data_IF_252679228347
#
_entry.id   IF_252679228347
#
_cell.length_a   1.000
_cell.length_b   1.000
_cell.length_c   1.000
_cell.angle_alpha   90.00
_cell.angle_beta   90.00
_cell.angle_gamma   90.00
#
_symmetry.space_group_name_H-M   'P 1'
#
loop_
_entity.id
_entity.type
_entity.pdbx_description
1 polymer ?
#
# COMPACT_ATOMS: atom_id res chain seq x y z
N UNK A 1 -26.75 -23.22 19.13
CA UNK A 1 -26.20 -21.73 18.89
C UNK A 1 -26.27 -20.94 18.25
N UNK A 2 -27.52 -19.99 18.35
CA UNK A 2 -27.56 -18.59 16.98
C UNK A 2 -26.62 -17.40 16.50
N UNK A 3 -26.10 -17.97 15.37
CA UNK A 3 -25.19 -17.16 15.07
C UNK A 3 -25.62 -15.32 15.12
N UNK A 4 -25.50 -15.40 16.17
CA UNK A 4 -25.51 -13.67 16.46
C UNK A 4 -24.30 -12.91 15.26
N UNK A 5 -25.45 -13.20 14.05
CA UNK A 5 -24.42 -11.77 13.65
C UNK A 5 -24.59 -10.52 13.99
N UNK A 6 -23.31 -10.08 15.22
CA UNK A 6 -23.14 -8.95 15.37
C UNK A 6 -23.18 -8.00 14.45
N UNK A 7 -24.60 -7.11 13.66
CA UNK A 7 -24.27 -5.70 13.37
C UNK A 7 -23.23 -5.46 12.90
N UNK A 8 -22.16 -5.38 12.21
CA UNK A 8 -20.86 -4.77 12.22
C UNK A 8 -21.94 -3.13 12.09
N UNK A 9 -21.99 -2.55 13.32
CA UNK A 9 -22.04 -1.04 13.71
C UNK A 9 -21.27 -0.34 12.81
N UNK A 10 -20.96 -0.21 11.73
CA UNK A 10 -20.95 0.77 10.40
C UNK A 10 -21.57 2.20 10.87
N UNK A 11 -21.09 2.82 12.34
CA UNK A 11 -21.26 3.87 12.29
C UNK A 11 -20.81 4.83 11.12
N UNK A 12 -21.83 4.97 10.87
CA UNK A 12 -21.55 6.17 9.63
C UNK A 12 -20.26 7.37 9.76
N UNK A 13 -18.97 6.41 9.80
CA UNK A 13 -18.62 7.71 9.89
C UNK A 13 -18.90 8.90 9.32
N UNK A 14 -19.86 10.21 10.43
CA UNK A 14 -20.12 11.36 9.49
C UNK A 14 -18.90 12.00 8.68
N UNK A 15 -18.47 11.77 7.59
CA UNK A 15 -17.01 12.25 6.95
C UNK A 15 -18.07 13.65 6.95
N UNK A 16 -17.02 14.39 7.85
CA UNK A 16 -17.74 16.08 7.74
C UNK A 16 -16.55 16.07 6.80
N UNK A 17 -17.56 16.36 5.54
CA UNK A 17 -17.15 16.68 3.91
C UNK A 17 -16.48 18.06 4.46
N UNK A 18 -15.55 18.08 5.22
CA UNK A 18 -14.83 19.92 4.78
C UNK A 18 -15.24 20.21 3.54
N UNK A 19 -16.43 20.83 3.31
CA UNK A 19 -16.07 22.06 2.01
C UNK A 19 -15.12 22.97 2.26
N UNK A 20 -14.20 23.24 1.63
CA UNK A 20 -12.92 23.72 1.55
C UNK A 20 -13.90 24.52 1.17
N UNK A 21 -15.11 25.37 1.66
CA UNK A 21 -15.28 27.11 1.12
C UNK A 21 -14.22 28.12 1.47
N UNK A 22 -13.39 28.24 0.57
CA UNK A 22 -12.27 29.11 -0.49
C UNK A 22 -13.23 30.26 -0.61
N UNK A 23 -13.44 31.49 0.55
CA UNK A 23 -13.96 32.60 0.08
C UNK A 23 -12.95 32.98 -1.14
N UNK A 24 -13.04 33.03 -2.26
CA UNK A 24 -11.58 33.92 -2.96
C UNK A 24 -12.32 35.37 -3.48
N UNK A 25 -11.62 35.93 -2.78
CA UNK A 25 -11.42 37.60 -3.44
C UNK A 25 -9.78 37.80 -3.18
N UNK A 26 -9.70 38.32 -4.65
CA UNK A 26 -8.62 39.13 -5.41
C UNK A 26 -6.98 38.56 -5.77
N UNK A 27 -6.67 36.97 -5.09
CA UNK A 27 -5.36 36.57 -5.41
C UNK A 27 -5.51 35.30 -6.50
N UNK A 28 -4.80 35.52 -7.74
CA UNK A 28 -4.78 34.82 -8.81
C UNK A 28 -3.85 33.06 -7.84
N UNK A 29 -4.99 32.08 -8.25
CA UNK A 29 -4.46 30.93 -7.41
C UNK A 29 -3.82 30.50 -8.65
N UNK A 30 -2.71 30.12 -8.49
CA UNK A 30 -2.06 29.23 -9.25
C UNK A 30 -2.56 27.91 -9.07
N UNK A 31 -3.18 28.01 -10.66
CA UNK A 31 -3.60 26.01 -10.16
C UNK A 31 -2.68 25.16 -10.17
N UNK A 32 -2.57 24.44 -9.35
CA UNK A 32 -1.48 23.50 -9.23
C UNK A 32 -1.72 22.63 -10.44
N UNK A 33 -0.35 22.00 -11.16
CA UNK A 33 -0.68 21.38 -12.77
C UNK A 33 -1.36 19.95 -12.15
N UNK A 34 -2.49 19.59 -13.11
CA UNK A 34 -3.33 18.24 -12.46
C UNK A 34 -2.05 17.06 -12.85
N UNK A 35 -1.66 16.58 -11.75
CA UNK A 35 -0.37 15.19 -11.71
C UNK A 35 -1.32 14.66 -12.53
N UNK A 36 -0.99 13.74 -13.43
CA UNK A 36 -1.40 12.59 -14.08
C UNK A 36 -1.25 11.58 -12.98
N UNK A 37 -1.90 10.61 -13.27
CA UNK A 37 -2.23 9.86 -12.24
C UNK A 37 -1.31 8.48 -13.13
N UNK A 38 -0.22 7.35 -12.66
CA UNK A 38 0.86 6.75 -13.24
C UNK A 38 -0.46 5.62 -14.02
N UNK A 39 0.08 5.26 -15.58
CA UNK A 39 -1.03 4.36 -16.19
C UNK A 39 -1.03 3.15 -15.23
N UNK A 40 -0.73 2.94 -14.33
CA UNK A 40 -0.45 1.80 -13.55
C UNK A 40 -1.50 1.56 -12.74
N UNK A 41 -2.18 2.79 -12.09
CA UNK A 41 -3.13 3.24 -11.40
C UNK A 41 -4.57 3.10 -12.36
N UNK A 42 -4.68 2.90 -13.77
CA UNK A 42 -5.80 3.07 -14.12
C UNK A 42 -6.77 1.59 -13.81
N UNK A 43 -6.24 0.62 -13.47
CA UNK A 43 -7.18 -1.01 -14.11
C UNK A 43 -7.06 -1.35 -12.41
N UNK A 44 -6.80 -0.53 -11.46
CA UNK A 44 -7.02 -1.41 -9.67
C UNK A 44 -8.27 -0.62 -9.21
N UNK A 45 -8.93 -1.49 -9.15
CA UNK A 45 -10.13 -1.29 -8.49
C UNK A 45 -10.14 -1.36 -6.77
N UNK A 46 -10.51 -0.93 -6.02
CA UNK A 46 -10.48 -1.23 -4.86
C UNK A 46 -12.12 -1.04 -3.77
N UNK A 47 -12.10 -2.01 -3.01
CA UNK A 47 -13.62 -2.30 -2.90
C UNK A 47 -13.83 -1.35 -1.29
N UNK A 48 -12.47 -0.91 -0.83
CA UNK A 48 -12.63 -0.11 0.31
C UNK A 48 -12.90 1.06 0.47
N UNK A 49 -14.09 1.95 1.28
CA UNK A 49 -14.67 3.15 1.57
C UNK A 49 -14.13 3.68 2.44
N UNK A 50 -13.15 3.24 3.03
CA UNK A 50 -12.05 4.16 4.22
C UNK A 50 -11.35 4.92 3.95
N UNK A 51 -10.78 5.39 2.39
CA UNK A 51 -9.95 6.59 2.03
C UNK A 51 -10.95 7.41 1.35
N UNK A 52 -12.48 6.99 0.95
CA UNK A 52 -12.94 7.70 0.08
C UNK A 52 -13.20 9.56 0.76
N UNK A 53 -13.12 10.08 -0.40
CA UNK A 53 -12.79 11.59 0.19
C UNK A 53 -11.28 12.81 0.33
N UNK A 54 -10.25 11.39 0.15
CA UNK A 54 -8.84 11.47 0.65
C UNK A 54 -8.44 11.58 -0.95
N UNK A 55 -8.28 12.85 -1.78
CA UNK A 55 -8.05 13.16 -2.79
C UNK A 55 -6.16 12.59 -3.16
N UNK A 56 -5.69 12.22 -1.97
CA UNK A 56 -4.01 12.03 -1.76
C UNK A 56 -4.14 10.51 -2.55
N UNK A 57 -5.40 9.99 -2.10
CA UNK A 57 -5.03 8.63 -2.26
C UNK A 57 -5.12 7.87 -4.03
N UNK A 58 -3.99 7.27 -4.47
CA UNK A 58 -4.01 6.76 -5.68
C UNK A 58 -4.19 5.42 -5.63
N UNK A 59 -3.92 4.37 -4.74
CA UNK A 59 -4.32 3.27 -4.32
C UNK A 59 -4.47 2.76 -3.08
N UNK A 60 -5.93 2.18 -3.09
CA UNK A 60 -5.63 1.25 -1.74
C UNK A 60 -5.06 -0.42 -2.30
N UNK A 61 -4.91 -0.57 -0.94
CA UNK A 61 -4.63 -2.44 -1.50
C UNK A 61 -5.51 -3.51 -0.04
N UNK A 62 -6.30 -4.41 -0.57
CA UNK A 62 -6.57 -5.03 0.55
C UNK A 62 -5.75 -6.62 1.23
N UNK A 63 -6.10 -6.67 2.00
CA UNK A 63 -5.59 -7.32 2.85
C UNK A 63 -6.38 -8.58 2.51
N UNK A 64 -5.22 -10.01 2.73
CA UNK A 64 -6.07 -11.42 2.69
C UNK A 64 -7.23 -11.46 4.20
N UNK A 65 -7.82 -10.79 4.56
CA UNK A 65 -8.65 -11.06 5.37
C UNK A 65 -8.54 -12.47 6.55
N UNK A 66 -9.07 -13.36 5.28
CA UNK A 66 -9.59 -14.60 6.05
C UNK A 66 -8.25 -15.55 6.23
N UNK A 67 -7.47 -15.60 5.54
CA UNK A 67 -5.75 -16.40 5.67
C UNK A 67 -5.52 -15.45 6.56
N UNK A 68 -5.11 -14.51 7.54
CA UNK A 68 -4.71 -13.66 8.16
C UNK A 68 -5.51 -14.16 9.44
N UNK A 69 -7.10 -14.06 9.38
CA UNK A 69 -8.01 -14.20 10.43
C UNK A 69 -7.30 -15.93 11.54
N UNK A 70 -7.12 -17.03 10.13
CA UNK A 70 -7.28 -17.96 10.48
C UNK A 70 -5.48 -18.44 10.77
N UNK A 71 -4.31 -18.28 10.15
CA UNK A 71 -3.33 -17.64 10.47
C UNK A 71 -2.86 -17.38 12.26
N UNK A 72 -3.69 -16.14 12.33
CA UNK A 72 -3.12 -15.28 13.64
C UNK A 72 -4.19 -15.74 14.65
N UNK A 73 -5.49 -16.78 14.24
CA UNK A 73 -5.62 -17.55 15.24
C UNK A 73 -5.72 -18.50 15.78
N UNK A 74 -4.85 -19.60 14.85
CA UNK A 74 -4.19 -20.92 14.95
C UNK A 74 -2.68 -20.47 15.69
N UNK A 75 -2.28 -19.24 15.58
CA UNK A 75 -0.63 -19.05 15.96
C UNK A 75 -1.14 -18.58 17.39
N UNK A 76 -2.12 -18.11 17.64
CA UNK A 76 -3.01 -17.75 18.95
C UNK A 76 -2.64 -19.09 20.40
N UNK A 77 -3.53 -20.26 19.73
CA UNK A 77 -4.15 -21.20 19.99
C UNK A 77 -3.01 -22.35 20.72
N UNK A 78 -2.32 -22.45 19.22
CA UNK A 78 -0.66 -22.37 20.44
C UNK A 78 0.63 -22.02 21.00
N UNK A 79 0.55 -20.74 21.30
CA UNK A 79 0.90 -20.06 22.14
C UNK A 79 0.20 -20.21 23.26
N UNK A 80 -1.28 -20.35 23.68
CA UNK A 80 -2.21 -20.67 24.65
C UNK A 80 -2.08 -22.14 25.08
N UNK A 81 -1.87 -22.96 24.08
CA UNK A 81 -1.01 -24.38 24.38
C UNK A 81 0.72 -24.31 25.04
N UNK A 82 1.42 -23.67 24.35
CA UNK A 82 2.71 -23.66 24.96
C UNK A 82 2.68 -22.81 26.83
N UNK A 83 1.34 -22.32 26.80
CA UNK A 83 1.29 -21.62 28.91
C UNK A 83 1.27 -22.84 29.36
N UNK A 84 0.59 -24.03 28.92
CA UNK A 84 0.46 -25.34 29.39
C UNK A 84 1.68 -25.87 30.51
N UNK A 85 2.83 -25.54 30.12
CA UNK A 85 4.24 -25.81 30.99
C UNK A 85 4.41 -25.06 31.85
N UNK A 86 3.64 -24.09 32.01
CA UNK A 86 3.13 -23.52 33.46
C UNK A 86 1.78 -23.14 33.46
N UNK A 87 1.46 -24.04 34.41
CA UNK A 87 0.06 -24.01 34.76
C UNK A 87 -0.97 -23.11 35.55
N UNK A 88 -0.18 -22.53 36.56
CA UNK A 88 -0.87 -20.81 37.02
C UNK A 88 -0.97 -20.32 35.48
N UNK A 89 -0.55 -19.56 34.70
CA UNK A 89 -0.46 -18.71 34.21
C UNK A 89 -2.07 -19.45 32.72
N UNK A 90 -1.87 -20.79 32.61
CA UNK A 90 -2.35 -21.15 32.16
C UNK A 90 -4.05 -21.23 32.82
N UNK A 91 -4.26 -21.51 33.47
CA UNK A 91 -5.45 -21.72 34.43
C UNK A 91 -5.96 -20.04 34.41
N UNK A 92 -5.24 -19.03 34.49
CA UNK A 92 -5.16 -17.71 34.43
C UNK A 92 -6.28 -17.56 33.26
N UNK A 93 -4.94 -17.78 32.37
CA UNK A 93 -5.72 -17.70 30.69
C UNK A 93 -7.13 -17.89 30.63
N UNK A 94 -7.36 -19.34 30.66
CA UNK A 94 -8.58 -19.80 30.69
C UNK A 94 -9.39 -19.34 31.33
N UNK A 95 -9.21 -18.76 32.82
CA UNK A 95 -10.45 -18.53 33.73
C UNK A 95 -10.85 -16.72 33.24
N UNK A 96 -9.71 -16.07 32.66
CA UNK A 96 -9.80 -14.77 32.05
C UNK A 96 -10.95 -14.63 30.45
N UNK A 97 -11.07 -15.95 30.20
CA UNK A 97 -12.18 -16.27 28.78
C UNK A 97 -11.08 -16.01 27.40
N UNK A 98 -9.80 -16.09 27.51
CA UNK A 98 -9.00 -16.35 26.66
C UNK A 98 -9.14 -16.65 25.32
N UNK A 99 -9.43 -18.51 25.56
CA UNK A 99 -10.36 -18.78 24.77
C UNK A 99 -11.41 -18.67 23.59
N UNK A 100 -12.08 -17.78 24.49
CA UNK A 100 -13.24 -17.60 23.97
C UNK A 100 -13.01 -15.64 23.32
N UNK A 101 -12.39 -15.28 23.71
CA UNK A 101 -11.98 -13.83 22.87
C UNK A 101 -10.89 -13.74 21.93
N UNK A 102 -9.93 -15.36 21.80
CA UNK A 102 -8.96 -15.24 21.13
C UNK A 102 -9.35 -14.50 19.49
N UNK A 103 -10.36 -15.46 18.98
CA UNK A 103 -10.71 -15.31 17.32
C UNK A 103 -11.18 -14.01 17.31
N UNK A 104 -12.18 -13.20 18.02
CA UNK A 104 -12.73 -11.99 18.17
C UNK A 104 -11.46 -10.95 18.30
N UNK A 105 -10.05 -10.82 19.29
CA UNK A 105 -9.59 -9.87 19.01
C UNK A 105 -8.63 -9.95 17.80
N UNK A 106 -8.22 -11.58 17.39
CA UNK A 106 -7.90 -11.33 15.53
C UNK A 106 -8.90 -10.73 15.13
N UNK A 107 -9.27 -10.93 14.70
CA UNK A 107 -10.55 -10.27 13.82
C UNK A 107 -10.62 -9.25 13.99
N UNK A 108 -11.13 -8.27 15.14
CA UNK A 108 -10.65 -6.63 15.34
C UNK A 108 -9.14 -6.31 14.63
N UNK A 109 -8.29 -6.80 15.06
CA UNK A 109 -6.87 -6.56 15.10
C UNK A 109 -6.07 -6.43 13.48
N UNK A 110 -6.82 -8.18 12.73
CA UNK A 110 -6.65 -7.50 11.24
C UNK A 110 -7.47 -6.69 10.43
N UNK A 111 -8.68 -6.55 11.11
CA UNK A 111 -9.34 -5.52 10.23
C UNK A 111 -9.25 -4.08 9.93
N UNK A 112 -8.58 -3.62 11.24
CA UNK A 112 -8.24 -2.29 11.68
C UNK A 112 -7.20 -2.30 10.95
N UNK A 113 -6.62 -2.60 10.10
CA UNK A 113 -5.48 -2.24 9.25
C UNK A 113 -5.51 -2.07 7.80
N UNK A 114 -5.02 -1.01 7.40
CA UNK A 114 -5.95 -0.11 6.04
C UNK A 114 -4.11 -0.06 5.67
N UNK A 115 -3.71 0.01 4.14
CA UNK A 115 -2.74 0.48 3.43
C UNK A 115 -3.68 1.09 1.65
N UNK A 116 -2.73 1.81 2.18
CA UNK A 116 -2.71 3.36 0.99
C UNK A 116 -1.76 3.46 0.41
N UNK A 117 -1.42 3.87 -1.18
CA UNK A 117 -0.66 4.78 -1.87
C UNK A 117 -0.93 5.87 -2.12
N UNK A 118 -0.19 7.12 -1.46
CA UNK A 118 -1.06 8.18 -1.50
C UNK A 118 0.04 9.14 -2.68
N UNK A 119 -0.04 10.25 -2.78
CA UNK A 119 1.09 10.83 -3.56
C UNK A 119 2.16 11.53 -3.25
N UNK A 120 2.59 11.52 -1.91
CA UNK A 120 3.90 11.72 -1.12
C UNK A 120 4.65 10.49 -0.52
N UNK A 121 3.56 9.57 -0.53
CA UNK A 121 4.53 8.27 0.42
C UNK A 121 3.07 6.79 0.56
N UNK A 122 3.96 5.88 1.40
CA UNK A 122 2.41 4.91 1.50
C UNK A 122 2.21 4.68 3.19
N UNK A 123 1.10 5.06 3.58
CA UNK A 123 -0.18 5.56 4.60
C UNK A 123 -0.12 4.01 5.29
N UNK A 124 0.25 3.96 5.82
CA UNK A 124 -0.32 2.83 6.90
C UNK A 124 -1.34 3.27 7.61
N UNK A 125 -2.35 2.81 8.36
CA UNK A 125 -3.34 2.97 8.83
C UNK A 125 -4.02 1.59 9.70
N UNK A 126 -3.81 1.45 11.34
CA UNK A 126 -4.70 1.09 12.20
C UNK A 126 -5.58 1.87 12.76
N UNK A 127 -6.77 1.55 12.78
CA UNK A 127 -7.88 2.12 12.94
C UNK A 127 -8.30 1.61 14.60
N UNK A 128 -8.94 2.36 15.14
CA UNK A 128 -9.45 2.58 16.77
C UNK A 128 -10.45 0.64 16.51
N UNK A 129 -9.89 -0.11 17.50
CA UNK A 129 -10.41 -1.17 17.41
C UNK A 129 -10.30 -1.54 19.08
N UNK A 130 -11.11 -2.78 19.11
CA UNK A 130 -11.39 -3.23 20.53
C UNK A 130 -10.40 -4.05 21.33
N UNK A 131 -10.00 -4.27 22.60
CA UNK A 131 -8.62 -5.35 22.45
C UNK A 131 -9.01 -6.05 23.85
N UNK A 132 -8.93 -6.86 24.30
CA UNK A 132 -9.07 -7.88 25.50
C UNK A 132 -10.15 -8.36 25.09
N UNK A 133 -11.00 -7.81 26.60
CA UNK A 133 -12.37 -8.33 26.49
C UNK A 133 -13.55 -7.26 25.66
N UNK A 134 -12.71 -6.92 25.13
CA UNK A 134 -13.92 -5.90 24.13
C UNK A 134 -14.67 -4.58 25.20
N UNK A 135 -13.86 -4.06 26.18
CA UNK A 135 -14.22 -3.49 27.30
C UNK A 135 -13.69 -1.93 26.46
N UNK A 136 -14.87 -0.71 26.42
CA UNK A 136 -14.41 0.60 25.57
C UNK A 136 -12.90 0.78 26.34
N UNK A 137 -13.17 0.82 27.90
CA UNK A 137 -11.83 1.43 28.73
C UNK A 137 -10.24 0.32 28.27
N UNK A 138 -10.01 -0.35 27.32
CA UNK A 138 -8.96 -0.85 26.63
C UNK A 138 -8.82 -1.18 25.36
N UNK A 139 -9.66 0.24 24.10
CA UNK A 139 -9.63 0.08 22.91
C UNK A 139 -8.22 0.76 23.07
N UNK A 140 -7.54 0.15 21.52
CA UNK A 140 -6.44 0.78 21.49
C UNK A 140 -6.84 1.83 20.49
N UNK A 141 -6.43 3.26 20.40
CA UNK A 141 -6.56 4.06 19.58
C UNK A 141 -5.89 3.88 18.14
N UNK A 142 -6.66 4.82 17.14
CA UNK A 142 -5.85 5.01 15.97
C UNK A 142 -4.58 5.72 15.57
N UNK A 143 -3.90 4.94 15.22
CA UNK A 143 -2.23 5.22 14.98
C UNK A 143 -2.43 5.05 13.03
N UNK A 144 -1.67 5.93 12.33
CA UNK A 144 -1.20 6.17 11.21
C UNK A 144 0.22 6.45 10.97
N UNK A 145 1.02 6.26 10.30
CA UNK A 145 2.33 6.22 9.70
C UNK A 145 2.39 6.50 8.55
N UNK A 146 2.67 7.31 7.84
CA UNK A 146 3.36 7.96 6.52
C UNK A 146 4.61 7.54 5.69
N UNK A 147 4.57 6.93 5.39
CA UNK A 147 6.53 6.47 4.52
C UNK A 147 6.75 7.18 3.53
N UNK A 148 7.17 8.49 3.37
CA UNK A 148 7.43 8.99 1.81
C UNK A 148 8.38 8.43 1.34
N UNK A 149 7.83 8.65 -0.17
CA UNK A 149 9.12 8.18 -1.30
C UNK A 149 10.47 8.17 -1.19
N UNK A 150 11.04 8.96 -1.28
CA UNK A 150 12.24 9.63 -0.74
C UNK A 150 12.94 9.10 0.00
N UNK A 151 12.47 8.68 1.55
CA UNK A 151 12.83 8.01 2.18
C UNK A 151 12.78 6.26 2.31
N UNK A 152 12.30 5.61 1.39
CA UNK A 152 12.01 4.47 1.17
C UNK A 152 13.24 4.30 0.12
N UNK A 153 14.57 3.13 1.21
CA UNK A 153 16.13 2.80 0.41
C UNK A 153 15.14 1.53 -0.56
N UNK A 154 14.53 0.72 0.38
CA UNK A 154 14.26 -0.54 -0.55
C UNK A 154 13.01 -1.18 -0.21
N UNK A 155 12.77 -1.79 -0.66
CA UNK A 155 11.39 -2.96 -0.52
C UNK A 155 11.34 -4.28 -1.00
N UNK A 156 10.95 -5.28 -0.24
CA UNK A 156 11.08 -6.87 -0.37
C UNK A 156 10.28 -7.21 -0.04
N UNK A 157 9.97 -8.35 -0.65
CA UNK A 157 9.15 -9.69 -0.32
C UNK A 157 9.92 -10.85 0.02
N UNK A 158 9.48 -10.74 1.47
CA UNK A 158 9.34 -12.18 2.14
C UNK A 158 8.44 -13.45 1.58
N UNK A 159 8.62 -14.18 1.03
CA UNK A 159 7.97 -15.09 0.63
C UNK A 159 7.74 -15.82 1.85
N UNK A 160 6.03 -16.34 1.99
CA UNK A 160 5.76 -17.45 3.08
C UNK A 160 6.57 -18.48 3.31
N UNK A 161 7.68 -18.45 3.73
CA UNK A 161 8.58 -19.58 4.11
C UNK A 161 8.43 -19.92 5.62
N UNK A 162 9.14 -21.22 5.46
CA UNK A 162 9.57 -21.48 7.39
C UNK A 162 7.96 -22.03 8.68
N UNK A 163 8.35 -22.30 9.37
CA UNK A 163 7.09 -22.64 9.98
C UNK A 163 7.22 -21.27 11.51
N UNK A 164 6.47 -20.34 11.93
CA UNK A 164 6.07 -19.73 12.68
C UNK A 164 6.52 -20.31 14.11
N UNK A 165 5.91 -21.60 14.09
CA UNK A 165 5.92 -22.50 15.46
C UNK A 165 5.88 -23.95 15.32
N UNK A 166 6.36 -24.82 15.91
CA UNK A 166 6.44 -25.76 16.03
C UNK A 166 5.45 -27.11 14.72
N UNK A 167 4.34 -26.28 14.88
CA UNK A 167 3.32 -27.27 13.85
C UNK A 167 2.70 -25.90 13.31
N UNK A 168 2.96 -24.82 13.15
CA UNK A 168 1.90 -24.05 12.06
C UNK A 168 3.10 -23.27 11.27
N UNK A 169 2.69 -23.34 9.83
CA UNK A 169 3.32 -23.08 8.47
C UNK A 169 3.23 -21.31 8.86
N UNK A 170 4.44 -20.89 7.98
CA UNK A 170 3.96 -19.47 7.53
C UNK A 170 3.55 -19.25 6.18
N UNK A 171 2.11 -18.52 6.30
CA UNK A 171 1.34 -18.33 4.75
C UNK A 171 1.07 -17.08 4.44
N UNK A 172 1.55 -16.11 5.49
CA UNK A 172 1.38 -14.60 5.25
C UNK A 172 3.04 -14.25 3.95
N UNK A 173 2.36 -13.51 3.04
CA UNK A 173 3.79 -12.95 2.52
C UNK A 173 4.16 -11.61 3.68
N UNK A 174 5.09 -11.06 3.36
CA UNK A 174 5.17 -10.05 4.41
C UNK A 174 5.96 -9.05 3.29
N UNK A 175 5.63 -7.52 3.06
CA UNK A 175 6.15 -7.06 2.43
C UNK A 175 7.00 -5.93 3.42
N UNK A 176 8.65 -5.73 3.45
CA UNK A 176 9.47 -5.35 4.27
C UNK A 176 9.70 -3.83 3.74
N UNK A 177 9.47 -3.24 4.15
CA UNK A 177 9.59 -1.19 3.85
C UNK A 177 11.13 -1.01 4.54
N UNK A 178 12.07 -0.43 3.83
CA UNK A 178 13.32 -0.49 4.51
C UNK A 178 13.46 1.09 4.45
N UNK A 179 13.99 2.51 5.27
CA UNK A 179 14.66 3.54 4.90
C UNK A 179 15.55 3.78 5.58
N UNK A 180 15.77 5.05 4.93
CA UNK A 180 17.07 5.72 4.86
C UNK A 180 17.10 6.08 6.44
N UNK A 181 16.44 5.83 7.50
CA UNK A 181 16.48 6.13 8.97
C UNK A 181 16.90 4.56 9.78
N UNK A 182 16.58 3.72 8.87
CA UNK A 182 16.64 2.13 9.66
C UNK A 182 18.00 2.05 9.88
N UNK A 183 18.92 2.55 10.67
CA UNK A 183 19.85 2.40 11.82
C UNK A 183 19.82 1.51 12.37
N UNK A 184 18.61 0.07 12.56
CA UNK A 184 18.94 -1.36 13.43
C UNK A 184 18.36 -1.90 12.54
N UNK A 185 18.39 -3.80 12.96
CA UNK A 185 17.63 -4.40 12.43
C UNK A 185 16.34 -4.76 12.47
N UNK A 186 15.98 -3.66 12.75
CA UNK A 186 14.11 -3.24 12.94
C UNK A 186 13.67 -2.46 11.70
N UNK A 187 13.21 -3.05 10.99
CA UNK A 187 12.51 -2.79 9.54
C UNK A 187 11.73 -1.54 10.10
N UNK A 188 11.28 -0.69 9.31
CA UNK A 188 10.38 0.32 9.75
C UNK A 188 9.14 0.48 9.64
N UNK A 189 8.72 -0.48 8.23
CA UNK A 189 7.39 -0.91 8.17
C UNK A 189 7.44 -1.94 7.51
N UNK A 190 6.50 -2.81 7.90
CA UNK A 190 6.67 -4.47 8.22
C UNK A 190 5.06 -4.78 7.96
N UNK A 191 4.27 -5.31 6.56
CA UNK A 191 3.07 -5.40 6.10
C UNK A 191 2.93 -7.06 6.09
N UNK A 192 2.08 -7.56 6.89
CA UNK A 192 1.68 -8.88 6.02
C UNK A 192 0.46 -8.92 6.20
N UNK A 193 0.32 -10.07 4.63
CA UNK A 193 -0.93 -10.46 4.51
C UNK A 193 -1.50 -9.56 3.69
N UNK A 194 -0.97 -9.28 2.80
CA UNK A 194 -1.05 -8.00 1.68
C UNK A 194 -1.84 -9.36 0.54
N UNK A 195 -2.92 -9.05 -0.16
CA UNK A 195 -3.45 -9.69 -1.23
C UNK A 195 -2.56 -10.30 -2.69
N UNK A 196 -1.66 -8.57 -3.13
CA UNK A 196 -1.04 -8.66 -3.93
C UNK A 196 0.15 -7.87 -3.81
N UNK A 197 0.81 -8.70 -3.01
CA UNK A 197 2.55 -7.78 -2.63
C UNK A 197 3.46 -7.49 -3.76
N UNK A 198 3.19 -8.39 -4.68
CA UNK A 198 3.82 -7.67 -5.88
C UNK A 198 3.56 -6.64 -6.62
N UNK A 199 2.43 -6.74 -6.80
CA UNK A 199 1.61 -5.39 -7.18
C UNK A 199 2.12 -3.94 -6.43
N UNK A 200 1.51 -3.83 -4.90
CA UNK A 200 2.50 -3.42 -4.21
C UNK A 200 3.59 -3.07 -4.63
N UNK A 201 4.73 -3.88 -4.62
CA UNK A 201 6.26 -2.99 -4.97
C UNK A 201 6.36 -2.83 -5.96
N UNK A 202 5.50 -2.95 -7.65
CA UNK A 202 5.62 -2.41 -8.69
C UNK A 202 5.08 -1.24 -8.09
N UNK A 203 4.14 -1.00 -7.76
CA UNK A 203 3.19 0.51 -7.62
C UNK A 203 4.30 1.17 -7.05
N UNK A 204 4.99 0.94 -5.69
CA UNK A 204 5.81 1.58 -4.96
C UNK A 204 7.31 2.05 -5.89
N UNK A 205 7.90 1.52 -6.03
CA UNK A 205 8.60 1.38 -7.33
C UNK A 205 8.68 2.69 -8.17
N UNK A 206 7.44 2.46 -9.22
CA UNK A 206 6.81 3.16 -10.13
C UNK A 206 6.81 5.23 -9.55
N UNK A 207 6.03 5.13 -8.45
CA UNK A 207 5.59 6.41 -7.71
C UNK A 207 7.11 6.96 -7.30
N UNK A 208 7.94 6.32 -6.41
CA UNK A 208 9.46 6.61 -6.22
C UNK A 208 10.32 7.24 -7.15
N UNK A 209 10.27 6.61 -8.32
CA UNK A 209 10.69 7.23 -10.02
C UNK A 209 10.34 8.21 -10.13
N UNK A 210 8.60 8.75 -10.05
CA UNK A 210 7.95 9.44 -10.51
C UNK A 210 8.20 10.71 -9.60
N UNK A 211 8.51 10.75 -8.31
CA UNK A 211 8.62 11.41 -7.41
C UNK A 211 10.29 11.82 -7.31
N UNK A 212 11.64 11.11 -7.63
CA UNK A 212 12.43 11.71 -8.30
C UNK A 212 13.04 12.67 -9.14
N UNK A 213 11.98 12.42 -10.27
CA UNK A 213 12.03 13.12 -11.55
C UNK A 213 11.49 14.41 -11.28
N UNK A 214 10.44 14.54 -10.05
CA UNK A 214 9.80 15.73 -10.15
C UNK A 214 10.80 16.22 -9.34
N UNK A 215 11.46 16.13 -8.24
CA UNK A 215 12.79 17.05 -7.36
C UNK A 215 13.51 17.29 -7.94
N UNK A 216 14.08 16.13 -9.32
CA UNK A 216 15.29 16.93 -10.25
C UNK A 216 14.81 18.26 -11.14
N UNK A 217 13.09 17.79 -11.59
CA UNK A 217 12.81 18.95 -12.60
C UNK A 217 12.61 20.13 -11.66
N UNK A 218 12.46 20.46 -10.56
CA UNK A 218 12.12 21.09 -9.53
C UNK A 218 13.67 22.08 -9.36
N UNK A 219 14.78 21.29 -9.28
CA UNK A 219 16.05 21.69 -8.90
C UNK A 219 16.27 22.35 -9.92
N UNK A 220 16.39 21.77 -11.69
CA UNK A 220 16.61 22.36 -12.41
C UNK A 220 16.18 23.76 -12.94
N UNK A 221 14.98 24.29 -12.53
CA UNK A 221 13.80 25.41 -12.85
C UNK A 221 14.32 26.74 -11.87
N UNK A 222 15.15 26.17 -10.98
CA UNK A 222 15.84 27.42 -10.21
C UNK A 222 16.76 27.94 -10.34
N UNK A 223 17.55 27.39 -11.10
CA UNK A 223 19.06 27.90 -11.97
C UNK A 223 19.24 28.94 -12.48
N UNK A 224 18.24 29.41 -13.63
CA UNK A 224 18.36 30.68 -14.41
C UNK A 224 17.93 31.99 -14.50
N UNK A 225 17.67 32.61 -13.11
CA UNK A 225 17.00 34.13 -12.84
C UNK A 225 18.41 34.27 -12.46
N UNK A 226 19.63 34.47 -12.66
CA UNK A 226 20.68 35.72 -12.16
C UNK A 226 20.43 36.57 -13.12
N UNK A 227 19.50 36.86 -11.83
CA UNK A 227 19.46 38.94 -12.34
C UNK A 227 20.81 39.18 -12.01
N UNK A 228 21.49 40.16 -13.32
CA UNK A 228 22.36 40.92 -13.40
C UNK A 228 22.52 42.37 -12.69
N UNK A 229 22.02 42.28 -11.70
CA UNK A 229 22.52 43.40 -10.62
C UNK A 229 24.01 43.20 -10.45
N UNK A 230 24.66 44.13 -11.06
CA UNK A 230 25.97 44.53 -10.99
C UNK A 230 26.42 45.29 -9.73
N UNK A 231 27.43 45.10 -9.27
CA UNK A 231 28.04 45.71 -8.21
C UNK A 231 28.78 45.35 -7.06
N UNK A 232 30.32 45.32 -7.39
CA UNK A 232 31.49 45.44 -6.88
C UNK A 232 31.65 44.67 -5.34
N UNK A 233 32.81 44.03 -5.35
CA UNK A 233 33.82 43.66 -5.15
C UNK A 233 33.81 44.19 -3.56
N UNK A 234 34.07 43.02 -2.56
CA UNK A 234 35.15 42.65 -1.59
C UNK A 234 35.10 41.52 -1.00
N UNK A 235 36.05 41.05 -0.64
CA UNK A 235 36.72 39.97 -0.52
C UNK A 235 36.93 39.40 0.80
N UNK A 236 36.12 38.15 0.94
CA UNK A 236 36.41 37.15 2.24
C UNK A 236 36.98 35.95 1.62
N UNK A 237 37.90 35.38 2.42
CA UNK A 237 38.55 33.93 2.64
C UNK A 237 37.30 33.11 2.91
N UNK A 238 38.44 31.47 1.90
CA UNK A 238 37.84 30.03 1.69
C UNK A 238 37.66 29.49 3.07
N UNK A 239 36.48 28.82 3.43
CA UNK A 239 36.14 28.10 4.13
C UNK A 239 36.60 26.85 3.59
N UNK A 240 37.15 25.56 4.75
CA UNK A 240 37.40 24.36 3.73
C UNK A 240 36.47 23.21 3.85
N UNK A 241 36.40 22.86 2.25
CA UNK A 241 35.70 21.84 2.05
C UNK A 241 35.63 20.50 2.70
N UNK A 242 35.26 19.50 3.84
CA UNK A 242 35.28 18.75 4.42
C UNK A 242 34.62 17.38 3.52
N UNK A 243 36.13 17.08 3.16
CA UNK A 243 35.80 15.51 2.25
C UNK A 243 35.18 14.32 3.10
N UNK A 244 33.83 13.61 2.45
CA UNK A 244 32.82 12.94 2.89
C UNK A 244 33.39 11.72 1.87
N UNK A 245 34.47 10.66 2.21
CA UNK A 245 34.78 9.84 1.74
C UNK A 245 34.04 8.62 1.32
N UNK A 246 34.12 8.28 0.19
CA UNK A 246 33.87 6.72 -0.65
C UNK A 246 34.54 5.65 0.64
N UNK A 247 33.21 4.88 0.51
CA UNK A 247 33.59 3.66 1.39
C UNK A 247 32.43 2.75 1.44
N UNK A 248 32.33 1.68 0.32
CA UNK A 248 31.03 0.69 0.72
C UNK A 248 30.22 -0.04 -0.79
N UNK A 249 31.51 -0.73 -1.18
CA UNK A 249 31.25 -1.53 -2.55
C UNK A 249 30.24 -2.56 -2.33
N UNK A 250 28.90 -2.61 -2.18
CA UNK A 250 27.95 -3.62 -2.30
C UNK A 250 27.72 -3.69 -4.29
N UNK A 251 28.46 -4.61 -5.05
CA UNK A 251 27.93 -4.79 -5.81
C UNK A 251 26.42 -6.07 -6.13
N UNK A 252 25.36 -5.47 -7.25
CA UNK A 252 24.62 -6.79 -7.07
C UNK A 252 23.63 -5.33 -7.38
N UNK A 253 23.35 -4.85 -8.64
CA UNK A 253 22.02 -4.18 -9.15
C UNK A 253 22.32 -3.44 -10.41
N UNK A 254 22.58 -4.42 -11.65
CA UNK A 254 22.15 -4.06 -12.72
C UNK A 254 21.71 -3.04 -13.17
N UNK A 255 22.49 -1.26 -12.95
CA UNK A 255 22.15 -0.34 -13.14
C UNK A 255 21.68 -0.31 -14.77
N UNK A 256 19.84 -0.63 -15.00
CA UNK A 256 19.87 -0.71 -16.08
C UNK A 256 19.47 0.47 -17.01
N UNK A 257 20.95 0.93 -17.70
CA UNK A 257 20.95 2.12 -18.55
C UNK A 257 19.76 2.87 -18.61
N UNK A 258 18.99 4.25 -18.01
CA UNK A 258 17.90 5.03 -18.55
C UNK A 258 18.43 4.62 -19.70
N UNK A 259 19.23 4.79 -20.83
CA UNK A 259 19.28 4.41 -22.63
C UNK A 259 18.63 3.54 -22.84
N UNK A 260 19.37 2.39 -21.91
CA UNK A 260 18.05 0.73 -21.82
C UNK A 260 16.99 0.85 -22.14
N UNK A 261 16.04 1.85 -21.13
CA UNK A 261 14.90 1.84 -20.96
C UNK A 261 14.41 2.96 -21.97
N UNK A 262 15.10 4.03 -22.60
CA UNK A 262 14.08 4.58 -23.16
C UNK A 262 14.35 4.23 -24.90
N UNK A 263 15.34 3.06 -25.46
CA UNK A 263 15.41 2.11 -26.32
C UNK A 263 14.08 1.30 -26.11
N UNK A 264 13.98 0.98 -25.58
CA UNK A 264 12.86 -0.56 -24.97
C UNK A 264 11.63 0.45 -24.87
N UNK A 265 11.06 2.03 -24.87
CA UNK A 265 9.95 2.24 -24.86
C UNK A 265 9.93 3.11 -25.69
N UNK A 266 10.91 3.18 -27.27
CA UNK A 266 11.21 3.37 -28.23
C UNK A 266 10.25 2.48 -29.02
N UNK A 267 11.01 1.46 -28.71
CA UNK A 267 10.80 0.12 -29.98
C UNK A 267 8.83 -0.13 -29.13
N UNK A 268 8.54 -0.66 -28.23
CA UNK A 268 7.41 -0.58 -27.93
C UNK A 268 6.31 0.16 -28.30
N UNK A 269 6.85 1.54 -28.90
CA UNK A 269 6.28 2.38 -29.25
C UNK A 269 5.70 2.56 -30.67
N UNK A 270 6.56 1.77 -31.53
CA UNK A 270 6.63 1.71 -33.06
C UNK A 270 5.98 0.24 -33.11
N UNK A 271 6.42 -1.14 -32.52
CA UNK A 271 5.20 -1.78 -32.33
C UNK A 271 3.48 -1.71 -32.15
N UNK A 272 3.35 -0.40 -31.49
CA UNK A 272 1.98 -0.40 -31.35
C UNK A 272 1.59 0.36 -32.58
N UNK A 273 2.08 1.75 -33.19
CA UNK A 273 2.05 1.66 -34.03
C UNK A 273 1.86 1.01 -35.60
N UNK A 274 2.60 0.16 -35.14
CA UNK A 274 2.31 -0.91 -36.72
C UNK A 274 1.01 -1.64 -36.21
N UNK A 275 0.70 -2.50 -35.10
CA UNK A 275 -0.39 -3.31 -34.96
C UNK A 275 -1.59 -2.06 -35.32
N UNK A 276 -1.50 -1.06 -34.86
CA UNK A 276 -2.44 0.14 -35.05
C UNK A 276 -2.89 0.48 -36.64
N UNK A 277 -2.03 0.39 -37.50
CA UNK A 277 -1.63 -0.01 -39.33
C UNK A 277 -2.17 -1.22 -39.66
N UNK A 278 -1.72 -2.47 -39.18
CA UNK A 278 -2.52 -3.67 -39.54
C UNK A 278 -3.71 -3.78 -38.87
N UNK A 279 -4.54 -2.96 -37.86
CA UNK A 279 -5.44 -3.33 -37.42
C UNK A 279 -6.61 -2.23 -38.36
N UNK A 280 -6.06 -1.20 -38.95
CA UNK A 280 -6.88 0.01 -39.68
C UNK A 280 -6.74 -0.37 -41.19
N UNK A 281 -6.28 -1.82 -41.15
CA UNK A 281 -6.49 -2.51 -42.96
C UNK A 281 -7.59 -3.66 -43.01
N UNK A 282 -7.73 -3.85 -41.59
CA UNK A 282 -8.56 -4.96 -41.38
C UNK A 282 -10.20 -4.75 -41.35
N UNK A 283 -9.99 -3.56 -40.57
CA UNK A 283 -11.49 -2.59 -39.99
C UNK A 283 -12.43 -2.68 -41.24
N UNK A 284 -12.88 -2.96 -42.36
CA UNK A 284 -14.10 -2.69 -43.26
C UNK A 284 -14.95 -3.99 -42.96
N UNK A 285 -14.94 -4.71 -42.48
CA UNK A 285 -15.93 -5.95 -42.97
C UNK A 285 -16.37 -6.30 -40.97
N UNK A 286 -17.80 -5.74 -40.94
CA UNK A 286 -17.99 -6.56 -39.23
C UNK A 286 -19.36 -5.64 -38.97
N UNK A 287 -19.87 -4.98 -39.60
CA UNK A 287 -21.61 -4.30 -39.22
C UNK A 287 -21.85 -5.28 -38.98
N UNK A 288 -22.29 -6.18 -38.79
CA UNK A 288 -23.84 -7.42 -38.61
C UNK A 288 -23.23 -8.62 -37.24
N UNK A 289 -23.04 -8.34 -36.11
CA UNK A 289 -23.83 -9.39 -35.79
C UNK A 289 -24.60 -8.89 -34.31
N UNK A 290 -25.47 -7.80 -34.50
CA UNK A 290 -26.34 -8.43 -33.45
C UNK A 290 -27.26 -9.42 -33.38
N UNK A 291 -27.91 -10.02 -32.25
CA UNK A 291 -28.30 -11.54 -32.62
C UNK A 291 -27.78 -12.48 -32.40
N UNK A 292 -27.81 -13.17 -30.95
CA UNK A 292 -27.88 -14.43 -30.43
C UNK A 292 -27.28 -14.71 -29.21
N UNK A 293 -27.18 -14.69 -28.28
CA UNK A 293 -27.68 -15.00 -26.81
C UNK A 293 -28.69 -15.01 -26.30
N UNK A 294 -29.94 -15.09 -26.24
CA UNK A 294 -31.06 -15.55 -25.94
C UNK A 294 -31.50 -17.02 -25.52
N UNK A 295 -31.29 -17.57 -23.91
CA UNK A 295 -31.44 -19.25 -24.05
C UNK A 295 -29.74 -19.80 -23.41
N UNK A 296 -29.62 -19.55 -22.02
CA UNK A 296 -29.20 -20.50 -21.52
C UNK A 296 -30.09 -20.86 -20.33
N UNK A 297 -31.02 -21.52 -19.92
CA UNK A 297 -31.35 -21.97 -18.85
C UNK A 297 -30.57 -23.39 -18.34
N UNK A 298 -30.47 -22.76 -16.94
CA UNK A 298 -29.32 -23.85 -16.27
C UNK A 298 -30.50 -24.66 -15.02
N UNK A 299 -31.62 -25.05 -15.45
CA UNK A 299 -31.70 -26.44 -14.32
C UNK A 299 -31.28 -26.70 -12.90
N UNK A 300 -31.96 -25.58 -11.76
CA UNK A 300 -32.44 -26.23 -10.72
C UNK A 300 -32.70 -27.49 -10.38
N UNK A 301 -31.39 -28.03 -9.43
CA UNK A 301 -31.44 -29.76 -8.88
C UNK A 301 -31.83 -29.43 -7.50
N UNK A 302 -33.22 -29.68 -7.17
CA UNK A 302 -33.82 -30.40 -6.06
C UNK A 302 -33.36 -31.31 -5.91
N UNK A 303 -32.35 -31.30 -4.45
CA UNK A 303 -31.83 -32.47 -3.19
C UNK A 303 -32.87 -32.56 -2.19
N UNK A 304 -33.81 -33.13 -2.11
CA UNK A 304 -34.57 -33.97 -0.93
C UNK A 304 -34.77 -35.27 -0.70
N UNK A 305 -33.90 -35.94 0.60
CA UNK A 305 -34.17 -36.87 1.11
C UNK A 305 -32.29 -37.52 0.88
N UNK A 306 -32.06 -38.54 1.95
CA UNK A 306 -32.41 -39.04 3.42
C UNK A 306 -31.91 -38.21 4.42
#
# INVERSE_FOLDING_TARGET
>A
MGEMKAPLDRKAYTSVSTTTGGEYEGGRLLTAPAHQAPPETNDMIWDDDFFDGDSEVLAVFDFDYVTMEDFYTSTGWAYLLGTMIYPPVFVLAVAGLTPCFLKRNVQWNVRAQHVAITRDGIRFVRDRRKTCWGLPCTDAGRSSKTVPFDKITDCDIEEPAGATCICIKNVLATVNIDTASSGGPQKELRISGLKDPHSFKKLVWAMKRLNAQQIAAVASTGGAAAFPLGGSSASAPPVPASIIRDGGDNAGGDGGDAASVAVLLREIRDELRELRKAGQANGSVGASVASVVDGIELHEVDKKGE
#
